data_IF_289743588552
#
_entry.id   IF_289743588552
#
_cell.length_a   1.000
_cell.length_b   1.000
_cell.length_c   1.000
_cell.angle_alpha   90.00
_cell.angle_beta   90.00
_cell.angle_gamma   90.00
#
_symmetry.space_group_name_H-M   'P 1'
#
loop_
_entity.id
_entity.type
_entity.pdbx_description
1 polymer ?
#
# COMPACT_ATOMS: atom_id res chain seq x y z
N UNK A 1 10.17 15.04 -1.43
CA UNK A 1 11.16 14.87 -0.37
C UNK A 1 10.49 14.71 0.99
N UNK A 2 10.26 13.46 1.39
CA UNK A 2 9.65 13.15 2.66
C UNK A 2 10.68 13.01 3.76
N UNK A 3 10.28 12.32 4.83
CA UNK A 3 11.18 11.97 5.92
C UNK A 3 10.96 10.52 6.27
N UNK A 4 12.04 9.77 6.47
CA UNK A 4 11.96 8.37 6.86
C UNK A 4 12.88 8.15 8.06
N UNK A 5 12.29 7.78 9.19
CA UNK A 5 13.04 7.55 10.41
C UNK A 5 13.67 6.16 10.42
N UNK A 6 14.57 5.95 11.37
CA UNK A 6 15.43 4.77 11.42
C UNK A 6 15.19 4.02 12.71
N UNK A 7 15.13 2.70 12.64
CA UNK A 7 15.11 1.83 13.82
C UNK A 7 16.09 0.70 13.54
N UNK A 8 17.29 0.79 14.10
CA UNK A 8 18.29 -0.25 13.90
C UNK A 8 19.31 -0.21 15.02
N UNK A 9 20.05 -1.31 15.17
CA UNK A 9 21.03 -1.45 16.23
C UNK A 9 22.44 -1.08 15.79
N UNK A 10 22.68 -0.88 14.50
CA UNK A 10 24.03 -0.61 13.99
C UNK A 10 24.02 0.72 13.28
N UNK A 11 24.89 1.64 13.72
CA UNK A 11 24.89 2.98 13.16
C UNK A 11 25.41 2.97 11.72
N UNK A 12 26.44 2.16 11.45
CA UNK A 12 26.93 2.03 10.08
C UNK A 12 25.92 1.30 9.20
N UNK A 13 25.38 0.19 9.70
CA UNK A 13 24.41 -0.57 8.91
C UNK A 13 23.15 0.24 8.70
N UNK A 14 22.71 1.00 9.71
CA UNK A 14 21.55 1.85 9.48
C UNK A 14 21.89 3.03 8.58
N UNK A 15 23.14 3.50 8.61
CA UNK A 15 23.56 4.52 7.65
C UNK A 15 23.50 4.00 6.22
N UNK A 16 23.71 2.70 6.04
CA UNK A 16 23.58 2.11 4.71
C UNK A 16 22.18 2.33 4.15
N UNK A 17 21.15 2.10 4.97
CA UNK A 17 19.78 2.38 4.54
C UNK A 17 19.53 3.88 4.48
N UNK A 18 20.11 4.64 5.42
CA UNK A 18 19.98 6.08 5.43
C UNK A 18 20.45 6.66 4.11
N UNK A 19 21.37 5.98 3.45
CA UNK A 19 21.73 6.35 2.08
C UNK A 19 20.49 6.38 1.20
N UNK A 20 19.73 5.28 1.19
CA UNK A 20 18.51 5.20 0.38
C UNK A 20 17.48 6.20 0.86
N UNK A 21 17.47 6.48 2.15
CA UNK A 21 16.48 7.39 2.71
C UNK A 21 16.75 8.83 2.27
N UNK A 22 17.93 9.34 2.60
CA UNK A 22 18.30 10.69 2.18
C UNK A 22 18.47 10.80 0.67
N UNK A 23 18.49 9.68 -0.05
CA UNK A 23 18.40 9.74 -1.50
C UNK A 23 17.11 10.43 -1.94
N UNK A 24 16.09 10.43 -1.09
CA UNK A 24 14.90 11.25 -1.27
C UNK A 24 14.76 12.29 -0.16
N UNK A 25 15.89 12.69 0.43
CA UNK A 25 15.88 13.71 1.46
C UNK A 25 15.14 13.32 2.71
N UNK A 26 15.16 12.04 3.07
CA UNK A 26 14.45 11.57 4.26
C UNK A 26 15.28 11.88 5.50
N UNK A 27 14.69 12.65 6.42
CA UNK A 27 15.38 12.98 7.66
C UNK A 27 15.59 11.72 8.49
N UNK A 28 16.80 11.57 9.03
CA UNK A 28 17.20 10.33 9.69
C UNK A 28 17.94 10.64 10.98
N UNK A 29 17.88 9.70 11.91
CA UNK A 29 18.65 9.74 13.15
C UNK A 29 19.34 8.39 13.33
N UNK A 30 20.67 8.42 13.39
CA UNK A 30 21.44 7.18 13.46
C UNK A 30 21.10 6.39 14.70
N UNK A 31 20.54 5.20 14.50
CA UNK A 31 20.04 4.36 15.57
C UNK A 31 21.08 3.28 15.88
N UNK A 32 21.49 3.22 17.14
CA UNK A 32 22.35 2.15 17.62
C UNK A 32 21.56 1.04 18.31
N UNK A 33 20.23 1.11 18.29
CA UNK A 33 19.40 0.07 18.87
C UNK A 33 17.97 0.28 18.41
N UNK A 34 17.14 -0.74 18.64
CA UNK A 34 15.71 -0.62 18.33
C UNK A 34 15.07 0.47 19.18
N UNK A 35 15.44 0.56 20.45
CA UNK A 35 14.94 1.63 21.32
C UNK A 35 15.42 2.99 20.84
N UNK A 36 16.66 3.05 20.34
CA UNK A 36 17.16 4.30 19.77
C UNK A 36 16.23 4.81 18.69
N UNK A 37 15.83 3.92 17.78
CA UNK A 37 14.90 4.31 16.74
C UNK A 37 13.52 4.66 17.26
N UNK A 38 13.02 3.86 18.21
CA UNK A 38 11.66 4.09 18.70
C UNK A 38 11.57 5.43 19.45
N UNK A 39 12.68 5.91 20.00
CA UNK A 39 12.70 7.25 20.58
C UNK A 39 12.95 8.32 19.52
N UNK A 40 13.77 8.00 18.51
CA UNK A 40 13.91 8.89 17.36
C UNK A 40 12.56 9.17 16.72
N UNK A 41 11.62 8.24 16.85
CA UNK A 41 10.25 8.47 16.41
C UNK A 41 9.69 9.72 17.09
N UNK A 42 9.84 9.79 18.41
CA UNK A 42 9.20 10.86 19.14
C UNK A 42 9.98 12.17 19.11
N UNK A 43 11.29 12.10 18.90
CA UNK A 43 12.10 13.32 19.02
C UNK A 43 11.69 14.34 17.95
N UNK A 44 11.37 13.88 16.75
CA UNK A 44 11.04 14.77 15.65
C UNK A 44 9.83 14.26 14.89
N UNK A 45 9.44 15.04 13.89
CA UNK A 45 8.31 14.71 13.02
C UNK A 45 8.82 14.11 11.72
N UNK A 46 8.15 13.06 11.26
CA UNK A 46 8.61 12.29 10.09
C UNK A 46 7.42 11.86 9.25
N UNK A 47 7.68 11.58 7.98
CA UNK A 47 6.65 11.10 7.05
C UNK A 47 6.54 9.58 7.00
N UNK A 48 7.47 8.86 7.62
CA UNK A 48 7.58 7.41 7.49
C UNK A 48 8.64 6.93 8.46
N UNK A 49 8.39 5.80 9.13
CA UNK A 49 9.29 5.40 10.20
C UNK A 49 9.56 3.90 10.18
N UNK A 50 10.83 3.52 10.03
CA UNK A 50 11.27 2.13 10.12
C UNK A 50 10.91 1.49 11.46
N UNK A 51 11.01 0.17 11.53
CA UNK A 51 11.00 -0.59 12.77
C UNK A 51 11.89 -1.81 12.60
N UNK A 52 12.19 -2.47 13.71
CA UNK A 52 13.12 -3.58 13.63
C UNK A 52 12.57 -4.90 14.14
N UNK A 53 13.44 -5.89 14.21
CA UNK A 53 13.09 -7.23 14.66
C UNK A 53 14.37 -7.96 15.04
N UNK A 54 14.32 -8.76 16.12
CA UNK A 54 15.46 -9.54 16.58
C UNK A 54 16.67 -8.66 16.87
N UNK A 55 16.42 -7.42 17.28
CA UNK A 55 17.47 -6.51 17.69
C UNK A 55 17.76 -6.75 19.16
N UNK A 56 18.76 -6.09 19.75
CA UNK A 56 18.91 -6.18 21.21
C UNK A 56 17.63 -5.80 21.94
N UNK A 57 16.91 -4.80 21.45
CA UNK A 57 15.56 -4.50 21.89
C UNK A 57 14.51 -5.05 20.95
N UNK A 58 14.93 -5.73 19.88
CA UNK A 58 13.99 -6.40 19.00
C UNK A 58 13.70 -7.80 19.51
N UNK A 59 12.52 -7.97 20.10
CA UNK A 59 12.08 -9.25 20.65
C UNK A 59 11.20 -10.02 19.67
N UNK A 60 11.45 -9.85 18.37
CA UNK A 60 10.69 -10.55 17.36
C UNK A 60 9.21 -10.23 17.42
N UNK A 61 8.37 -11.27 17.40
CA UNK A 61 6.93 -11.06 17.51
C UNK A 61 6.59 -10.32 18.80
N UNK A 62 7.33 -10.61 19.87
CA UNK A 62 7.15 -9.87 21.12
C UNK A 62 7.45 -8.40 20.92
N UNK A 63 8.54 -8.08 20.20
CA UNK A 63 8.77 -6.69 19.84
C UNK A 63 7.66 -6.16 18.94
N UNK A 64 7.11 -7.03 18.10
CA UNK A 64 6.05 -6.59 17.18
C UNK A 64 4.85 -6.11 17.97
N UNK A 65 4.45 -6.86 19.00
CA UNK A 65 3.34 -6.40 19.83
C UNK A 65 3.75 -5.29 20.79
N UNK A 66 5.03 -5.22 21.15
CA UNK A 66 5.47 -4.24 22.14
C UNK A 66 5.54 -2.84 21.54
N UNK A 67 6.06 -2.72 20.32
CA UNK A 67 6.38 -1.41 19.77
C UNK A 67 5.10 -0.60 19.53
N UNK A 68 3.98 -1.28 19.31
CA UNK A 68 2.69 -0.60 19.19
C UNK A 68 2.09 -0.34 20.57
N UNK A 69 2.77 0.53 21.32
CA UNK A 69 2.31 0.89 22.65
C UNK A 69 0.92 1.49 22.58
N UNK A 70 -0.09 0.73 23.04
CA UNK A 70 -1.51 1.07 22.83
C UNK A 70 -1.70 1.32 21.34
N UNK A 71 -2.20 2.48 20.93
CA UNK A 71 -2.19 2.84 19.52
C UNK A 71 -0.74 2.95 19.03
N UNK A 72 -0.42 2.40 17.86
CA UNK A 72 0.99 2.32 17.44
C UNK A 72 1.72 3.65 17.44
N UNK A 73 2.85 3.71 18.14
CA UNK A 73 3.69 4.91 18.17
C UNK A 73 4.48 5.03 16.87
N UNK A 74 3.73 5.33 15.81
CA UNK A 74 4.26 5.40 14.45
C UNK A 74 4.96 4.11 14.07
N UNK A 75 6.24 4.20 13.70
CA UNK A 75 7.02 3.04 13.24
C UNK A 75 6.31 2.31 12.11
N UNK A 76 5.77 3.07 11.15
CA UNK A 76 5.01 2.47 10.05
C UNK A 76 5.94 1.63 9.17
N UNK A 77 7.07 2.21 8.77
CA UNK A 77 8.02 1.45 7.97
C UNK A 77 8.74 0.42 8.84
N UNK A 78 9.39 -0.54 8.19
CA UNK A 78 10.21 -1.56 8.83
C UNK A 78 11.52 -1.64 8.07
N UNK A 79 12.53 -2.20 8.71
CA UNK A 79 13.76 -2.52 8.00
C UNK A 79 14.25 -3.91 8.39
N UNK A 80 15.04 -4.51 7.51
CA UNK A 80 15.60 -5.83 7.75
C UNK A 80 16.90 -5.98 6.98
N UNK A 81 17.91 -6.55 7.64
CA UNK A 81 19.17 -6.89 7.00
C UNK A 81 19.13 -8.23 6.31
N UNK A 82 17.94 -8.82 6.17
CA UNK A 82 17.77 -10.11 5.50
C UNK A 82 16.38 -10.14 4.88
N UNK A 83 16.08 -11.26 4.23
CA UNK A 83 14.78 -11.42 3.61
C UNK A 83 13.64 -11.45 4.63
N UNK A 84 13.94 -11.83 5.88
CA UNK A 84 12.99 -11.85 7.00
C UNK A 84 11.60 -12.29 6.56
N UNK A 85 11.54 -13.45 5.92
CA UNK A 85 10.32 -13.92 5.26
C UNK A 85 9.14 -13.93 6.23
N UNK A 86 9.31 -14.57 7.39
CA UNK A 86 8.25 -14.58 8.39
C UNK A 86 7.96 -13.16 8.88
N UNK A 87 9.02 -12.41 9.17
CA UNK A 87 8.88 -11.04 9.64
C UNK A 87 8.23 -10.16 8.57
N UNK A 88 8.66 -10.33 7.32
CA UNK A 88 8.08 -9.55 6.23
C UNK A 88 6.59 -9.85 6.08
N UNK A 89 6.23 -11.13 6.15
CA UNK A 89 4.83 -11.51 6.02
C UNK A 89 4.02 -10.91 7.16
N UNK A 90 4.53 -11.00 8.40
CA UNK A 90 3.81 -10.47 9.54
C UNK A 90 3.64 -8.95 9.43
N UNK A 91 4.68 -8.25 8.99
CA UNK A 91 4.57 -6.80 8.82
C UNK A 91 3.56 -6.46 7.74
N UNK A 92 3.54 -7.23 6.65
CA UNK A 92 2.53 -7.01 5.62
C UNK A 92 1.14 -7.25 6.18
N UNK A 93 0.98 -8.26 7.02
CA UNK A 93 -0.26 -8.45 7.75
C UNK A 93 -0.61 -7.22 8.57
N UNK A 94 0.40 -6.55 9.14
CA UNK A 94 0.17 -5.31 9.86
C UNK A 94 -0.12 -4.14 8.94
N UNK A 95 0.00 -4.32 7.63
CA UNK A 95 -0.30 -3.23 6.71
C UNK A 95 0.64 -2.05 6.85
N UNK A 96 1.95 -2.31 6.91
CA UNK A 96 2.96 -1.28 7.10
C UNK A 96 2.98 -0.29 5.93
N UNK A 97 3.31 0.97 6.21
CA UNK A 97 3.38 1.97 5.15
C UNK A 97 4.61 1.79 4.28
N UNK A 98 5.67 1.22 4.83
CA UNK A 98 6.89 1.02 4.04
C UNK A 98 7.76 -0.03 4.72
N UNK A 99 8.91 -0.30 4.10
CA UNK A 99 9.77 -1.40 4.51
C UNK A 99 11.01 -1.38 3.62
N UNK A 100 12.10 -1.95 4.14
CA UNK A 100 13.34 -2.12 3.39
C UNK A 100 14.00 -3.43 3.77
N UNK A 101 14.64 -4.08 2.80
CA UNK A 101 15.32 -5.35 3.00
C UNK A 101 16.70 -5.32 2.34
N UNK A 102 17.69 -5.88 3.02
CA UNK A 102 19.04 -5.92 2.45
C UNK A 102 19.16 -6.75 1.19
N UNK A 103 18.69 -8.01 1.13
CA UNK A 103 18.87 -8.78 -0.11
C UNK A 103 18.15 -8.17 -1.30
N UNK A 104 17.08 -7.41 -1.07
CA UNK A 104 16.41 -6.70 -2.15
C UNK A 104 17.38 -5.72 -2.81
N UNK A 105 17.33 -5.67 -4.14
CA UNK A 105 18.21 -4.79 -4.90
C UNK A 105 17.96 -3.33 -4.52
N UNK A 106 19.04 -2.61 -4.19
CA UNK A 106 18.89 -1.25 -3.69
C UNK A 106 18.46 -0.28 -4.78
N UNK A 107 18.74 -0.57 -6.05
CA UNK A 107 18.22 0.24 -7.13
C UNK A 107 16.71 0.10 -7.23
N UNK A 108 16.22 -1.12 -7.04
CA UNK A 108 14.78 -1.37 -7.06
C UNK A 108 14.10 -0.60 -5.93
N UNK A 109 14.67 -0.67 -4.73
CA UNK A 109 14.09 0.06 -3.60
C UNK A 109 14.23 1.57 -3.80
N UNK A 110 15.30 2.01 -4.45
CA UNK A 110 15.44 3.41 -4.81
C UNK A 110 14.28 3.86 -5.68
N UNK A 111 14.02 3.12 -6.76
CA UNK A 111 12.94 3.46 -7.65
C UNK A 111 11.60 3.42 -6.94
N UNK A 112 11.38 2.39 -6.11
CA UNK A 112 10.14 2.25 -5.38
C UNK A 112 9.92 3.41 -4.42
N UNK A 113 10.77 3.51 -3.40
CA UNK A 113 10.54 4.47 -2.33
C UNK A 113 10.65 5.90 -2.85
N UNK A 114 11.55 6.12 -3.81
CA UNK A 114 11.63 7.42 -4.47
C UNK A 114 10.28 7.81 -5.05
N UNK A 115 9.64 6.91 -5.78
CA UNK A 115 8.34 7.18 -6.39
C UNK A 115 7.62 5.85 -6.59
N UNK A 116 6.63 5.56 -5.75
CA UNK A 116 5.84 4.34 -5.85
C UNK A 116 4.35 4.61 -5.97
N UNK A 117 3.95 5.86 -6.17
CA UNK A 117 2.54 6.25 -6.29
C UNK A 117 1.73 5.76 -5.09
N UNK A 118 2.19 6.15 -3.90
CA UNK A 118 1.57 5.74 -2.65
C UNK A 118 0.56 6.75 -2.12
N UNK A 119 0.01 7.60 -2.99
CA UNK A 119 -0.97 8.58 -2.54
C UNK A 119 -2.25 7.89 -2.10
N UNK A 120 -2.88 8.42 -1.06
CA UNK A 120 -4.11 7.87 -0.54
C UNK A 120 -4.60 8.54 0.72
N UNK A 121 -5.90 8.76 0.81
CA UNK A 121 -6.48 9.40 1.98
C UNK A 121 -7.79 10.10 1.69
N UNK A 127 -7.34 26.63 6.99
CA UNK A 127 -8.30 27.54 6.41
C UNK A 127 -9.27 28.01 7.48
N UNK A 128 -10.51 28.30 7.08
CA UNK A 128 -11.52 28.75 8.03
C UNK A 128 -11.80 27.70 9.09
N UNK A 129 -11.89 26.45 8.68
CA UNK A 129 -12.24 25.36 9.59
C UNK A 129 -11.19 24.26 9.63
N UNK A 130 -10.14 24.34 8.81
CA UNK A 130 -9.12 23.30 8.80
C UNK A 130 -8.47 23.15 10.17
N UNK A 131 -8.54 21.94 10.72
CA UNK A 131 -7.99 21.66 12.04
C UNK A 131 -7.02 20.50 11.93
N UNK A 132 -6.37 20.38 10.76
CA UNK A 132 -5.35 19.35 10.58
C UNK A 132 -4.26 19.53 11.60
N UNK A 133 -3.88 18.43 12.27
CA UNK A 133 -2.83 18.44 13.28
C UNK A 133 -1.84 17.34 12.94
N UNK A 134 -0.91 17.61 12.02
CA UNK A 134 0.09 16.58 11.67
C UNK A 134 0.95 16.16 12.85
N UNK A 135 1.24 17.09 13.77
CA UNK A 135 2.04 16.75 14.93
C UNK A 135 1.38 15.70 15.80
N UNK A 136 0.04 15.69 15.84
CA UNK A 136 -0.70 14.73 16.64
C UNK A 136 -1.55 13.80 15.77
N UNK A 137 -1.35 13.82 14.46
CA UNK A 137 -2.05 12.96 13.52
C UNK A 137 -3.57 13.13 13.66
N UNK A 138 -4.01 14.37 13.41
CA UNK A 138 -5.41 14.75 13.52
C UNK A 138 -5.80 15.58 12.29
N UNK A 139 -5.43 15.09 11.11
CA UNK A 139 -5.76 15.74 9.85
C UNK A 139 -7.28 15.86 9.73
N UNK A 140 -7.79 17.08 9.77
CA UNK A 140 -9.23 17.31 9.72
C UNK A 140 -9.51 18.75 9.29
N UNK A 141 -10.63 18.92 8.58
CA UNK A 141 -11.24 20.23 8.35
C UNK A 141 -12.56 20.22 9.10
N UNK A 142 -12.77 21.21 9.95
CA UNK A 142 -13.94 21.20 10.84
C UNK A 142 -15.24 21.16 10.05
N UNK A 143 -15.33 21.96 8.99
CA UNK A 143 -16.48 21.88 8.11
C UNK A 143 -16.57 20.56 7.38
N UNK A 144 -15.42 19.98 7.03
CA UNK A 144 -15.36 18.74 6.27
C UNK A 144 -15.25 17.53 7.19
N UNK A 152 -13.97 16.68 -9.08
CA UNK A 152 -14.57 17.65 -8.16
C UNK A 152 -13.86 17.70 -6.81
N UNK A 153 -13.07 16.67 -6.51
CA UNK A 153 -12.32 16.66 -5.26
C UNK A 153 -11.32 17.81 -5.23
N UNK A 154 -10.60 18.01 -6.34
CA UNK A 154 -9.74 19.19 -6.45
C UNK A 154 -10.56 20.46 -6.42
N UNK A 155 -11.73 20.44 -7.07
CA UNK A 155 -12.65 21.58 -6.99
C UNK A 155 -13.09 21.80 -5.55
N UNK A 156 -13.36 20.72 -4.82
CA UNK A 156 -13.76 20.84 -3.43
C UNK A 156 -12.65 21.46 -2.59
N UNK A 157 -11.41 21.02 -2.82
CA UNK A 157 -10.29 21.59 -2.08
C UNK A 157 -10.11 23.07 -2.40
N UNK A 158 -10.27 23.44 -3.68
CA UNK A 158 -10.17 24.84 -4.06
C UNK A 158 -11.25 25.68 -3.39
N UNK A 159 -12.48 25.15 -3.35
CA UNK A 159 -13.57 25.86 -2.69
C UNK A 159 -13.30 25.99 -1.19
N UNK A 160 -12.76 24.94 -0.57
CA UNK A 160 -12.44 25.01 0.85
C UNK A 160 -11.36 26.05 1.12
N UNK A 161 -10.35 26.13 0.26
CA UNK A 161 -9.30 27.13 0.44
C UNK A 161 -9.85 28.55 0.34
N UNK A 162 -10.91 28.74 -0.44
CA UNK A 162 -11.53 30.05 -0.58
C UNK A 162 -12.77 30.17 0.31
N UNK B 1 -14.66 -10.16 3.04
CA UNK B 1 -14.94 -10.78 1.75
C UNK B 1 -15.10 -9.72 0.67
N UNK B 2 -14.02 -9.40 -0.02
CA UNK B 2 -14.02 -8.42 -1.09
C UNK B 2 -14.34 -9.05 -2.43
N UNK B 3 -13.98 -8.34 -3.49
CA UNK B 3 -14.10 -8.86 -4.84
C UNK B 3 -12.80 -8.56 -5.57
N UNK B 4 -12.29 -9.54 -6.32
CA UNK B 4 -11.08 -9.37 -7.10
C UNK B 4 -11.36 -9.85 -8.51
N UNK B 5 -11.21 -8.96 -9.49
CA UNK B 5 -11.46 -9.27 -10.88
C UNK B 5 -10.20 -9.87 -11.53
N UNK B 6 -10.39 -10.45 -12.72
CA UNK B 6 -9.37 -11.25 -13.40
C UNK B 6 -9.04 -10.58 -14.72
N UNK B 7 -7.76 -10.56 -15.07
CA UNK B 7 -7.31 -10.17 -16.41
C UNK B 7 -6.25 -11.18 -16.82
N UNK B 8 -6.66 -12.18 -17.61
CA UNK B 8 -5.74 -13.23 -18.02
C UNK B 8 -6.22 -13.85 -19.31
N UNK B 9 -5.29 -14.49 -20.01
CA UNK B 9 -5.60 -15.16 -21.27
C UNK B 9 -5.84 -16.65 -21.10
N UNK B 10 -5.47 -17.23 -19.96
CA UNK B 10 -5.59 -18.67 -19.76
C UNK B 10 -6.70 -18.93 -18.76
N UNK B 11 -7.76 -19.62 -19.20
CA UNK B 11 -8.89 -19.88 -18.33
C UNK B 11 -8.49 -20.87 -17.23
N UNK B 12 -7.64 -21.84 -17.57
CA UNK B 12 -7.12 -22.74 -16.54
C UNK B 12 -6.27 -21.98 -15.53
N UNK B 13 -5.34 -21.17 -16.01
CA UNK B 13 -4.46 -20.43 -15.11
C UNK B 13 -5.23 -19.34 -14.37
N UNK B 14 -6.19 -18.69 -15.05
CA UNK B 14 -6.98 -17.70 -14.33
C UNK B 14 -7.89 -18.37 -13.30
N UNK B 15 -8.33 -19.61 -13.54
CA UNK B 15 -9.04 -20.35 -12.49
C UNK B 15 -8.10 -20.69 -11.34
N UNK B 16 -6.85 -21.02 -11.64
CA UNK B 16 -5.87 -21.28 -10.59
C UNK B 16 -5.68 -20.05 -9.70
N UNK B 17 -5.62 -18.87 -10.30
CA UNK B 17 -5.54 -17.64 -9.50
C UNK B 17 -6.86 -17.38 -8.78
N UNK B 18 -7.98 -17.63 -9.46
CA UNK B 18 -9.31 -17.44 -8.88
C UNK B 18 -9.45 -18.27 -7.62
N UNK B 19 -8.73 -19.41 -7.56
CA UNK B 19 -8.62 -20.13 -6.30
C UNK B 19 -8.20 -19.17 -5.18
N UNK B 20 -7.04 -18.53 -5.34
CA UNK B 20 -6.54 -17.62 -4.32
C UNK B 20 -7.48 -16.44 -4.12
N UNK B 21 -8.16 -16.02 -5.18
CA UNK B 21 -9.05 -14.87 -5.07
C UNK B 21 -10.29 -15.22 -4.24
N UNK B 22 -11.11 -16.14 -4.74
CA UNK B 22 -12.30 -16.55 -4.01
C UNK B 22 -11.97 -17.27 -2.72
N UNK B 23 -10.68 -17.50 -2.42
CA UNK B 23 -10.31 -17.93 -1.09
C UNK B 23 -10.72 -16.89 -0.04
N UNK B 24 -10.90 -15.64 -0.47
CA UNK B 24 -11.53 -14.61 0.34
C UNK B 24 -12.85 -14.13 -0.26
N UNK B 25 -13.52 -15.02 -0.98
CA UNK B 25 -14.82 -14.71 -1.56
C UNK B 25 -14.78 -13.62 -2.61
N UNK B 26 -13.72 -13.58 -3.41
CA UNK B 26 -13.57 -12.53 -4.41
C UNK B 26 -14.35 -12.91 -5.66
N UNK B 27 -15.32 -12.07 -6.03
CA UNK B 27 -16.09 -12.31 -7.24
C UNK B 27 -15.19 -12.23 -8.47
N UNK B 28 -15.35 -13.18 -9.39
CA UNK B 28 -14.43 -13.35 -10.50
C UNK B 28 -15.18 -13.66 -11.78
N UNK B 29 -14.55 -13.32 -12.91
CA UNK B 29 -15.04 -13.67 -14.24
C UNK B 29 -13.88 -14.26 -15.02
N UNK B 30 -14.02 -15.52 -15.44
CA UNK B 30 -12.94 -16.23 -16.11
C UNK B 30 -12.57 -15.55 -17.42
N UNK B 31 -11.33 -15.07 -17.50
CA UNK B 31 -10.85 -14.31 -18.63
C UNK B 31 -10.02 -15.22 -19.52
N UNK B 32 -10.38 -15.27 -20.81
CA UNK B 32 -9.59 -15.97 -21.80
C UNK B 32 -8.64 -15.03 -22.54
N UNK B 33 -8.57 -13.77 -22.13
CA UNK B 33 -7.67 -12.80 -22.74
C UNK B 33 -7.59 -11.57 -21.85
N UNK B 34 -6.61 -10.71 -22.15
CA UNK B 34 -6.49 -9.45 -21.42
C UNK B 34 -7.72 -8.57 -21.65
N UNK B 35 -8.23 -8.55 -22.88
CA UNK B 35 -9.45 -7.80 -23.18
C UNK B 35 -10.65 -8.38 -22.44
N UNK B 36 -10.69 -9.71 -22.32
CA UNK B 36 -11.74 -10.35 -21.54
C UNK B 36 -11.79 -9.78 -20.13
N UNK B 37 -10.62 -9.70 -19.50
CA UNK B 37 -10.57 -9.13 -18.15
C UNK B 37 -10.91 -7.65 -18.12
N UNK B 38 -10.41 -6.89 -19.08
CA UNK B 38 -10.63 -5.45 -19.05
C UNK B 38 -12.11 -5.11 -19.25
N UNK B 39 -12.84 -6.00 -19.93
CA UNK B 39 -14.30 -5.82 -20.03
C UNK B 39 -15.01 -6.37 -18.80
N UNK B 40 -14.49 -7.46 -18.22
CA UNK B 40 -15.02 -7.94 -16.95
C UNK B 40 -14.94 -6.87 -15.88
N UNK B 41 -13.97 -5.95 -16.03
CA UNK B 41 -13.91 -4.78 -15.16
C UNK B 41 -15.23 -4.02 -15.20
N UNK B 42 -15.71 -3.73 -16.41
CA UNK B 42 -16.88 -2.89 -16.55
C UNK B 42 -18.19 -3.62 -16.31
N UNK B 43 -18.21 -4.94 -16.53
CA UNK B 43 -19.48 -5.65 -16.47
C UNK B 43 -20.08 -5.57 -15.06
N UNK B 44 -19.24 -5.64 -14.03
CA UNK B 44 -19.72 -5.66 -12.65
C UNK B 44 -18.87 -4.76 -11.78
N UNK B 45 -19.24 -4.70 -10.51
CA UNK B 45 -18.53 -3.91 -9.50
C UNK B 45 -17.61 -4.82 -8.69
N UNK B 46 -16.41 -4.33 -8.40
CA UNK B 46 -15.38 -5.13 -7.74
C UNK B 46 -14.58 -4.27 -6.78
N UNK B 47 -13.95 -4.91 -5.80
CA UNK B 47 -13.13 -4.21 -4.82
C UNK B 47 -11.66 -4.11 -5.21
N UNK B 48 -11.24 -4.83 -6.26
CA UNK B 48 -9.84 -4.92 -6.64
C UNK B 48 -9.78 -5.65 -7.98
N UNK B 49 -8.93 -5.17 -8.89
CA UNK B 49 -8.96 -5.73 -10.24
C UNK B 49 -7.56 -5.98 -10.79
N UNK B 50 -7.28 -7.22 -11.16
CA UNK B 50 -6.01 -7.61 -11.78
C UNK B 50 -5.77 -6.88 -13.10
N UNK B 51 -4.56 -7.01 -13.63
CA UNK B 51 -4.23 -6.61 -15.00
C UNK B 51 -3.13 -7.54 -15.51
N UNK B 52 -2.89 -7.49 -16.80
CA UNK B 52 -1.91 -8.39 -17.37
C UNK B 52 -0.75 -7.72 -18.07
N UNK B 53 0.08 -8.52 -18.69
CA UNK B 53 1.27 -8.05 -19.41
C UNK B 53 1.72 -9.13 -20.37
N UNK B 54 2.12 -8.74 -21.59
CA UNK B 54 2.60 -9.68 -22.60
C UNK B 54 1.56 -10.77 -22.90
N UNK B 55 0.29 -10.40 -22.83
CA UNK B 55 -0.79 -11.30 -23.21
C UNK B 55 -1.03 -11.16 -24.70
N UNK B 56 -1.93 -11.95 -25.29
CA UNK B 56 -2.31 -11.66 -26.70
C UNK B 56 -2.76 -10.22 -26.88
N UNK B 57 -3.50 -9.69 -25.92
CA UNK B 57 -3.81 -8.27 -25.85
C UNK B 57 -2.89 -7.53 -24.88
N UNK B 58 -1.95 -8.23 -24.26
CA UNK B 58 -0.96 -7.59 -23.41
C UNK B 58 0.25 -7.17 -24.23
N UNK B 59 0.37 -5.88 -24.46
CA UNK B 59 1.47 -5.28 -25.23
C UNK B 59 2.58 -4.77 -24.32
N UNK B 60 2.77 -5.40 -23.17
CA UNK B 60 3.81 -4.99 -22.25
C UNK B 60 3.66 -3.56 -21.78
N UNK B 61 4.74 -2.79 -21.87
CA UNK B 61 4.67 -1.38 -21.50
C UNK B 61 3.63 -0.66 -22.33
N UNK B 62 3.50 -1.04 -23.60
CA UNK B 62 2.44 -0.47 -24.43
C UNK B 62 1.07 -0.82 -23.88
N UNK B 63 0.88 -2.06 -23.43
CA UNK B 63 -0.36 -2.39 -22.72
C UNK B 63 -0.46 -1.59 -21.43
N UNK B 64 0.67 -1.31 -20.79
CA UNK B 64 0.65 -0.57 -19.53
C UNK B 64 0.07 0.82 -19.75
N UNK B 65 0.51 1.49 -20.82
CA UNK B 65 -0.05 2.81 -21.10
C UNK B 65 -1.44 2.71 -21.72
N UNK B 66 -1.76 1.62 -22.40
CA UNK B 66 -3.03 1.50 -23.10
C UNK B 66 -4.19 1.26 -22.14
N UNK B 67 -3.98 0.38 -21.15
CA UNK B 67 -5.09 -0.10 -20.32
C UNK B 67 -5.66 1.03 -19.48
N UNK B 68 -4.84 2.05 -19.18
CA UNK B 68 -5.33 3.22 -18.46
C UNK B 68 -5.96 4.21 -19.43
N UNK B 69 -7.09 3.80 -20.01
CA UNK B 69 -7.82 4.63 -20.95
C UNK B 69 -8.19 5.95 -20.28
N UNK B 70 -7.52 7.04 -20.66
CA UNK B 70 -7.62 8.33 -19.97
C UNK B 70 -7.38 8.06 -18.48
N UNK B 71 -8.30 8.44 -17.59
CA UNK B 71 -8.19 8.00 -16.21
C UNK B 71 -8.32 6.47 -16.15
N UNK B 72 -7.47 5.79 -15.38
CA UNK B 72 -7.43 4.31 -15.44
C UNK B 72 -8.78 3.65 -15.22
N UNK B 73 -9.17 2.79 -16.16
CA UNK B 73 -10.41 2.02 -16.06
C UNK B 73 -10.21 0.86 -15.06
N UNK B 74 -10.08 1.25 -13.79
CA UNK B 74 -9.78 0.33 -12.70
C UNK B 74 -8.53 -0.48 -12.98
N UNK B 75 -8.64 -1.80 -13.00
CA UNK B 75 -7.49 -2.69 -13.16
C UNK B 75 -6.38 -2.37 -12.16
N UNK B 76 -6.76 -2.13 -10.90
CA UNK B 76 -5.79 -1.71 -9.90
C UNK B 76 -4.78 -2.83 -9.63
N UNK B 77 -5.27 -4.04 -9.38
CA UNK B 77 -4.37 -5.16 -9.17
C UNK B 77 -3.75 -5.57 -10.50
N UNK B 78 -2.70 -6.39 -10.42
CA UNK B 78 -2.02 -6.97 -11.57
C UNK B 78 -1.84 -8.47 -11.29
N UNK B 79 -1.63 -9.23 -12.36
CA UNK B 79 -1.25 -10.62 -12.17
C UNK B 79 -0.12 -10.99 -13.11
N UNK B 80 0.62 -12.04 -12.76
CA UNK B 80 1.73 -12.49 -13.56
C UNK B 80 2.00 -13.97 -13.28
N UNK B 81 2.25 -14.74 -14.34
CA UNK B 81 2.62 -16.14 -14.24
C UNK B 81 4.11 -16.32 -13.99
N UNK B 82 4.81 -15.22 -13.77
CA UNK B 82 6.24 -15.25 -13.51
C UNK B 82 6.57 -14.13 -12.53
N UNK B 83 7.85 -14.04 -12.18
CA UNK B 83 8.28 -12.99 -11.25
C UNK B 83 8.13 -11.60 -11.84
N UNK B 84 8.14 -11.48 -13.17
CA UNK B 84 7.93 -10.23 -13.92
C UNK B 84 8.60 -9.04 -13.22
N UNK B 85 9.90 -9.20 -12.95
CA UNK B 85 10.63 -8.23 -12.14
C UNK B 85 10.49 -6.82 -12.67
N UNK B 86 10.76 -6.62 -13.96
CA UNK B 86 10.60 -5.30 -14.57
C UNK B 86 9.14 -4.86 -14.52
N UNK B 87 8.23 -5.78 -14.87
CA UNK B 87 6.81 -5.47 -14.85
C UNK B 87 6.34 -5.19 -13.42
N UNK B 88 6.80 -5.98 -12.46
CA UNK B 88 6.41 -5.75 -11.07
C UNK B 88 6.89 -4.40 -10.59
N UNK B 89 8.13 -4.05 -10.91
CA UNK B 89 8.67 -2.75 -10.49
C UNK B 89 7.87 -1.62 -11.12
N UNK B 90 7.57 -1.73 -12.42
CA UNK B 90 6.82 -0.68 -13.09
C UNK B 90 5.42 -0.54 -12.49
N UNK B 91 4.77 -1.66 -12.19
CA UNK B 91 3.44 -1.59 -11.57
C UNK B 91 3.52 -0.95 -10.19
N UNK B 92 4.56 -1.28 -9.43
CA UNK B 92 4.75 -0.64 -8.13
C UNK B 92 4.96 0.86 -8.29
N UNK B 93 5.68 1.25 -9.34
CA UNK B 93 5.76 2.67 -9.68
C UNK B 93 4.39 3.24 -9.92
N UNK B 94 3.53 2.48 -10.61
CA UNK B 94 2.14 2.89 -10.80
C UNK B 94 1.34 2.85 -9.51
N UNK B 95 1.89 2.28 -8.43
CA UNK B 95 1.19 2.25 -7.17
C UNK B 95 -0.07 1.41 -7.20
N UNK B 96 0.05 0.21 -7.76
CA UNK B 96 -1.10 -0.68 -7.87
C UNK B 96 -1.62 -1.08 -6.49
N UNK B 97 -2.95 -1.33 -6.43
CA UNK B 97 -3.56 -1.69 -5.15
C UNK B 97 -3.15 -3.09 -4.71
N UNK B 98 -2.96 -4.00 -5.66
CA UNK B 98 -2.45 -5.33 -5.31
C UNK B 98 -1.84 -5.96 -6.57
N UNK B 99 -1.46 -7.23 -6.44
CA UNK B 99 -0.71 -7.94 -7.48
C UNK B 99 -0.54 -9.39 -7.08
N UNK B 100 -0.40 -10.28 -8.06
CA UNK B 100 -0.18 -11.70 -7.79
C UNK B 100 0.88 -12.24 -8.75
N UNK B 101 1.71 -13.16 -8.25
CA UNK B 101 2.79 -13.76 -9.03
C UNK B 101 2.81 -15.27 -8.82
N UNK B 102 3.00 -16.02 -9.90
CA UNK B 102 3.06 -17.47 -9.79
C UNK B 102 4.24 -17.98 -8.95
N UNK B 103 5.49 -17.56 -9.20
CA UNK B 103 6.59 -18.11 -8.38
C UNK B 103 6.47 -17.80 -6.90
N UNK B 104 5.80 -16.71 -6.55
CA UNK B 104 5.53 -16.39 -5.16
C UNK B 104 4.73 -17.49 -4.50
N UNK B 105 5.08 -17.83 -3.25
CA UNK B 105 4.39 -18.88 -2.52
C UNK B 105 2.92 -18.53 -2.34
N UNK B 106 2.03 -19.43 -2.75
CA UNK B 106 0.61 -19.13 -2.75
C UNK B 106 0.03 -19.09 -1.34
N UNK B 107 0.67 -19.76 -0.38
CA UNK B 107 0.26 -19.62 1.01
C UNK B 107 0.56 -18.21 1.51
N UNK B 108 1.72 -17.67 1.12
CA UNK B 108 2.07 -16.31 1.48
C UNK B 108 1.07 -15.32 0.91
N UNK B 109 0.71 -15.49 -0.37
CA UNK B 109 -0.27 -14.62 -0.98
C UNK B 109 -1.65 -14.81 -0.37
N UNK B 110 -1.95 -16.05 0.04
CA UNK B 110 -3.20 -16.30 0.76
C UNK B 110 -3.25 -15.45 2.03
N UNK B 111 -2.20 -15.54 2.85
CA UNK B 111 -2.17 -14.77 4.08
C UNK B 111 -2.21 -13.27 3.79
N UNK B 112 -1.49 -12.83 2.77
CA UNK B 112 -1.43 -11.41 2.44
C UNK B 112 -2.79 -10.89 1.98
N UNK B 113 -3.27 -11.40 0.83
CA UNK B 113 -4.47 -10.84 0.21
C UNK B 113 -5.69 -11.15 1.06
N UNK B 114 -5.71 -12.29 1.75
CA UNK B 114 -6.77 -12.58 2.69
C UNK B 114 -6.90 -11.50 3.75
N UNK B 115 -5.76 -11.09 4.31
CA UNK B 115 -5.78 -10.04 5.33
C UNK B 115 -4.38 -9.41 5.37
N UNK B 116 -4.30 -8.14 4.95
CA UNK B 116 -3.03 -7.42 4.90
C UNK B 116 -3.11 -6.04 5.56
N UNK B 117 -4.21 -5.75 6.26
CA UNK B 117 -4.43 -4.46 6.91
C UNK B 117 -4.28 -3.31 5.93
N UNK B 118 -4.86 -3.48 4.74
CA UNK B 118 -4.78 -2.46 3.69
C UNK B 118 -5.91 -1.44 3.82
N UNK B 119 -5.91 -0.72 4.94
CA UNK B 119 -6.90 0.31 5.20
C UNK B 119 -6.32 1.68 4.87
N UNK B 120 -7.18 2.54 4.30
CA UNK B 120 -6.77 3.88 3.94
C UNK B 120 -7.85 4.66 3.21
N UNK B 121 -8.00 5.93 3.55
CA UNK B 121 -8.99 6.78 2.92
C UNK B 121 -9.38 7.98 3.77
N UNK B 127 -26.41 9.04 4.22
CA UNK B 127 -27.01 9.86 5.28
C UNK B 127 -27.68 11.08 4.66
N UNK B 128 -27.86 12.11 5.48
CA UNK B 128 -28.50 13.33 4.99
C UNK B 128 -27.69 13.97 3.87
N UNK B 129 -26.37 13.99 4.01
CA UNK B 129 -25.50 14.62 3.04
C UNK B 129 -24.60 13.65 2.30
N UNK B 130 -24.53 12.40 2.73
CA UNK B 130 -23.66 11.43 2.09
C UNK B 130 -24.03 11.25 0.62
N UNK B 131 -23.05 11.46 -0.26
CA UNK B 131 -23.26 11.34 -1.69
C UNK B 131 -22.22 10.38 -2.26
N UNK B 132 -21.79 9.42 -1.45
CA UNK B 132 -20.85 8.40 -1.91
C UNK B 132 -21.45 7.67 -3.09
N UNK B 133 -20.65 7.52 -4.15
CA UNK B 133 -21.06 6.83 -5.37
C UNK B 133 -20.01 5.78 -5.71
N UNK B 134 -20.07 4.62 -5.06
CA UNK B 134 -19.09 3.56 -5.37
C UNK B 134 -19.14 3.09 -6.81
N UNK B 135 -20.33 3.10 -7.43
CA UNK B 135 -20.44 2.66 -8.82
C UNK B 135 -19.65 3.55 -9.76
N UNK B 136 -19.51 4.83 -9.42
CA UNK B 136 -18.76 5.77 -10.24
C UNK B 136 -17.52 6.30 -9.53
N UNK B 137 -17.15 5.69 -8.40
CA UNK B 137 -15.98 6.08 -7.62
C UNK B 137 -16.04 7.56 -7.25
N UNK B 138 -17.10 7.90 -6.51
CA UNK B 138 -17.34 9.27 -6.08
C UNK B 138 -17.74 9.27 -4.60
N UNK B 139 -16.95 8.55 -3.79
CA UNK B 139 -17.15 8.51 -2.35
C UNK B 139 -17.09 9.93 -1.80
N UNK B 140 -18.21 10.42 -1.28
CA UNK B 140 -18.28 11.80 -0.80
C UNK B 140 -19.45 11.94 0.17
N UNK B 141 -19.25 12.78 1.17
CA UNK B 141 -20.32 13.30 2.02
C UNK B 141 -20.43 14.79 1.71
N UNK B 142 -21.66 15.28 1.52
CA UNK B 142 -21.81 16.67 1.10
C UNK B 142 -21.22 17.63 2.12
N UNK B 143 -21.46 17.35 3.41
CA UNK B 143 -20.80 18.13 4.44
C UNK B 143 -19.30 17.89 4.50
N UNK B 144 -18.89 16.65 4.28
CA UNK B 144 -17.48 16.28 4.37
C UNK B 144 -16.86 16.07 3.00
N UNK B 152 -11.02 10.61 17.33
CA UNK B 152 -12.33 11.23 17.15
C UNK B 152 -12.90 11.02 15.75
N UNK B 153 -12.13 10.37 14.88
CA UNK B 153 -12.63 10.08 13.54
C UNK B 153 -13.83 9.14 13.60
N UNK B 154 -13.76 8.12 14.46
CA UNK B 154 -14.92 7.26 14.68
C UNK B 154 -16.06 8.07 15.30
N UNK B 155 -15.73 8.96 16.23
CA UNK B 155 -16.73 9.86 16.78
C UNK B 155 -17.32 10.74 15.69
N UNK B 156 -16.48 11.21 14.77
CA UNK B 156 -16.97 12.04 13.67
C UNK B 156 -17.94 11.25 12.79
N UNK B 157 -17.59 10.00 12.49
CA UNK B 157 -18.47 9.16 11.67
C UNK B 157 -19.79 8.89 12.39
N UNK B 158 -19.73 8.66 13.70
CA UNK B 158 -20.95 8.45 14.48
C UNK B 158 -21.83 9.69 14.46
N UNK B 159 -21.22 10.87 14.60
CA UNK B 159 -21.99 12.11 14.54
C UNK B 159 -22.60 12.30 13.16
N UNK B 160 -21.85 11.97 12.11
CA UNK B 160 -22.37 12.09 10.74
C UNK B 160 -23.56 11.17 10.52
N UNK B 161 -23.48 9.94 11.05
CA UNK B 161 -24.58 9.00 10.88
C UNK B 161 -25.85 9.50 11.58
N UNK B 162 -25.69 10.21 12.68
CA UNK B 162 -26.83 10.75 13.41
C UNK B 162 -27.12 12.20 13.00
#
# INVERSE_FOLDING_TARGET
MGRILVIEDEISLNKTIIDNLNEFGYQTDSSENFKDGEYFIGIRHYDLVLASWNLPDGDGAELVNTIKHKSPRTSVMIMSAKADKDTEIKALKAGADDFVKKPLDFDILLARIEARLRLGGTNVIKIEDLVIDPDEEKITYKGQDIELKGKPFEVLTHLARHSDQIVSKEQLLDAIWEEPELVTPNVIEVAINQIRQKMDKPLNISTIETVRRRGYRFCFPKKS
MGRILVIEDEISLNKTIIDNLNEFGYQTDSSENFKDGEYFIGIRHYDLVLASWNLPDGDGAELVNTIKHKSPRTSVMIMSAKADKDTEIKALKAGADDFVKKPLDFDILLARIEARLRLGGTNVIKIEDLVIDPDEEKITYKGQDIELKGKPFEVLTHLARHSDQIVSKEQLLDAIWEEPELVTPNVIEVAINQIRQKMDKPLNISTIETVRRRGYRFCFPKKS
#
